data_IF_067903674185
#
_entry.id   IF_067903674185
#
_cell.length_a   1.000
_cell.length_b   1.000
_cell.length_c   1.000
_cell.angle_alpha   90.00
_cell.angle_beta   90.00
_cell.angle_gamma   90.00
#
_symmetry.space_group_name_H-M   'P 1'
#
loop_
_entity.id
_entity.type
_entity.pdbx_description
1 polymer ?
#
# COMPACT_ATOMS: atom_id res chain seq x y z
N UNK A 1 -15.49 4.67 40.54
CA UNK A 1 -13.84 4.23 40.16
C UNK A 1 -14.52 2.98 39.37
N UNK A 2 -14.12 2.78 38.05
CA UNK A 2 -14.31 1.73 37.14
C UNK A 2 -13.43 1.49 36.34
N UNK A 3 -12.94 0.33 36.42
CA UNK A 3 -11.76 -0.38 34.85
C UNK A 3 -12.54 -0.06 33.89
N UNK A 4 -11.77 0.34 32.43
CA UNK A 4 -12.52 -0.14 31.39
C UNK A 4 -11.25 -0.47 30.59
N UNK A 5 -12.11 -1.66 29.76
CA UNK A 5 -11.49 -2.33 28.57
C UNK A 5 -11.47 -0.86 27.25
N UNK A 6 -10.43 -0.70 27.44
CA UNK A 6 -10.38 0.72 26.17
C UNK A 6 -9.38 0.36 25.02
N UNK A 7 -9.43 0.89 23.73
CA UNK A 7 -8.26 1.28 22.70
C UNK A 7 -7.21 2.25 23.15
N UNK A 8 -5.84 2.26 23.38
CA UNK A 8 -4.94 3.23 23.58
C UNK A 8 -4.62 3.32 21.84
N UNK A 9 -4.29 4.05 21.24
CA UNK A 9 -3.80 4.50 20.12
C UNK A 9 -2.09 4.35 20.33
N UNK A 10 -1.71 4.00 19.18
CA UNK A 10 -0.22 4.03 18.56
C UNK A 10 -0.54 4.18 17.37
N UNK A 11 0.82 4.14 16.41
CA UNK A 11 1.34 4.76 15.44
C UNK A 11 1.49 5.96 14.51
N UNK A 12 1.32 6.19 13.50
CA UNK A 12 1.56 7.40 12.63
C UNK A 12 0.90 8.04 12.20
N UNK A 13 0.50 9.29 11.68
CA UNK A 13 -0.37 9.89 11.17
C UNK A 13 -0.92 9.47 9.60
N UNK A 14 -2.34 9.26 9.87
CA UNK A 14 -3.08 8.08 8.43
C UNK A 14 -2.77 6.72 8.90
N UNK A 15 -1.94 6.27 9.55
CA UNK A 15 -1.45 4.54 9.72
C UNK A 15 -1.93 4.54 11.69
N UNK A 16 -3.02 4.58 12.16
CA UNK A 16 -3.31 4.37 14.01
C UNK A 16 -3.36 2.78 13.65
N UNK A 17 -2.59 2.13 14.72
CA UNK A 17 -2.88 1.29 15.42
C UNK A 17 -3.53 1.28 16.81
N UNK A 18 -3.75 0.60 17.36
CA UNK A 18 -4.78 0.47 18.74
C UNK A 18 -4.22 -0.86 19.29
N UNK A 19 -3.64 -0.57 21.08
CA UNK A 19 -3.68 -1.66 21.83
C UNK A 19 -5.28 -1.48 22.59
N UNK A 20 -5.32 -2.96 22.74
CA UNK A 20 -6.39 -3.26 23.74
C UNK A 20 -6.03 -3.49 25.16
N UNK A 21 -6.12 -2.58 25.63
CA UNK A 21 -6.33 -2.17 27.25
C UNK A 21 -6.83 -2.43 28.47
N UNK A 22 -6.29 -2.46 29.53
CA UNK A 22 -7.37 -2.51 30.50
C UNK A 22 -6.86 -1.14 31.24
N UNK A 23 -7.34 -0.10 31.81
CA UNK A 23 -7.24 0.87 32.24
C UNK A 23 -8.49 1.37 33.39
N UNK A 24 -7.89 2.21 34.39
CA UNK A 24 -9.17 2.91 35.26
C UNK A 24 -10.04 3.91 34.01
N UNK A 25 -10.98 4.22 34.34
CA UNK A 25 -11.60 5.23 33.11
C UNK A 25 -10.97 6.82 33.51
N UNK A 26 -10.53 6.88 34.80
CA UNK A 26 -9.30 8.70 34.74
C UNK A 26 -8.30 8.38 33.98
N UNK A 27 -7.69 7.42 33.62
CA UNK A 27 -6.55 7.69 33.08
C UNK A 27 -6.63 8.11 32.02
N UNK A 28 -5.39 8.79 31.56
CA UNK A 28 -5.34 9.28 30.07
C UNK A 28 -5.23 8.67 28.82
N UNK A 29 -5.91 8.72 27.57
CA UNK A 29 -6.17 7.50 26.45
C UNK A 29 -4.92 7.03 26.34
N UNK A 30 -3.53 7.19 25.84
CA UNK A 30 -2.32 6.20 26.24
C UNK A 30 -1.37 6.10 27.05
N UNK A 31 -1.71 6.66 28.42
CA UNK A 31 -0.95 6.71 29.31
C UNK A 31 -0.91 5.75 30.58
N UNK A 32 -0.97 5.22 31.55
CA UNK A 32 -0.52 4.10 32.36
C UNK A 32 -2.10 3.42 32.06
N UNK A 33 -1.60 2.04 31.84
CA UNK A 33 -2.55 0.69 32.24
C UNK A 33 -2.66 -0.13 33.01
N UNK A 34 -3.40 -0.81 33.43
CA UNK A 34 -2.67 -2.03 34.50
C UNK A 34 -2.29 -3.03 33.69
N UNK A 35 -2.68 -3.70 32.29
CA UNK A 35 -2.69 -4.55 31.60
C UNK A 35 -3.02 -4.75 30.34
N UNK A 36 -2.20 -5.22 29.41
CA UNK A 36 -2.00 -5.16 27.76
C UNK A 36 -2.92 -6.47 27.53
N UNK A 37 -4.17 -6.89 26.71
CA UNK A 37 -4.71 -7.94 26.71
C UNK A 37 -4.81 -8.37 25.04
N UNK A 38 -4.28 -7.14 24.05
CA UNK A 38 -4.27 -7.47 22.97
C UNK A 38 -3.67 -6.49 21.84
N UNK A 39 -4.20 -6.76 20.36
CA UNK A 39 -3.63 -5.64 19.66
C UNK A 39 -5.05 -5.32 18.29
N UNK A 40 -4.92 -4.17 18.04
CA UNK A 40 -6.38 -4.23 16.62
C UNK A 40 -5.41 -3.27 15.86
N UNK A 41 -5.71 -3.70 14.72
CA UNK A 41 -4.76 -3.38 13.36
C UNK A 41 -6.22 -3.09 12.56
N UNK A 42 -6.52 -1.87 11.98
CA UNK A 42 -7.57 -1.15 11.39
C UNK A 42 -7.31 -1.87 9.70
N UNK A 43 -5.57 -1.32 9.53
CA UNK A 43 -5.10 -0.75 8.01
C UNK A 43 -5.21 -2.02 7.46
N UNK A 44 -5.60 -3.47 8.00
CA UNK A 44 -5.28 -4.61 7.24
C UNK A 44 -7.01 -4.93 6.84
N UNK A 45 -6.99 -5.82 5.78
CA UNK A 45 -8.08 -6.32 5.28
C UNK A 45 -7.99 -7.62 4.97
N UNK A 46 -9.16 -8.28 5.89
CA UNK A 46 -9.14 -8.04 7.12
C UNK A 46 -8.73 -7.68 8.12
N UNK A 47 -9.85 -6.60 9.07
CA UNK A 47 -8.56 -5.65 9.92
C UNK A 47 -8.61 -7.00 11.56
N UNK A 48 -7.36 -7.02 11.68
CA UNK A 48 -6.37 -7.47 12.54
C UNK A 48 -6.51 -7.50 14.13
N UNK A 49 -7.56 -8.34 14.35
CA UNK A 49 -7.60 -8.27 15.66
C UNK A 49 -6.91 -9.50 16.31
N UNK A 50 -5.87 -9.72 17.47
CA UNK A 50 -5.36 -10.21 18.46
C UNK A 50 -5.67 -10.05 19.43
N UNK A 51 -6.45 -10.97 20.45
CA UNK A 51 -6.88 -10.72 21.74
C UNK A 51 -6.70 -12.07 22.67
N UNK A 52 -6.00 -11.86 23.96
CA UNK A 52 -5.96 -13.52 24.71
C UNK A 52 -7.60 -12.97 25.60
N UNK A 53 -8.19 -14.27 24.61
CA UNK A 53 -9.76 -14.87 24.80
C UNK A 53 -9.66 -14.59 26.63
N UNK A 54 -8.84 -15.60 27.34
CA UNK A 54 -8.99 -15.76 28.86
C UNK A 54 -8.61 -14.84 29.85
N UNK A 55 -7.48 -13.50 28.89
CA UNK A 55 -7.37 -12.53 30.32
C UNK A 55 -8.72 -12.01 29.71
N UNK A 56 -9.21 -11.73 28.37
CA UNK A 56 -9.88 -10.68 28.55
C UNK A 56 -11.68 -11.03 29.38
N UNK A 57 -11.77 -12.67 29.01
CA UNK A 57 -12.95 -13.19 30.24
C UNK A 57 -12.44 -12.34 31.51
N UNK A 58 -11.41 -13.08 32.12
CA UNK A 58 -11.43 -12.88 33.28
C UNK A 58 -11.35 -11.83 34.33
N UNK A 59 -11.12 -10.12 33.11
CA UNK A 59 -11.13 -8.91 33.27
C UNK A 59 -12.91 -8.82 33.54
N UNK A 60 -13.56 -9.27 32.44
CA UNK A 60 -15.40 -9.12 32.23
C UNK A 60 -15.69 -10.05 33.54
N UNK A 61 -15.75 -10.90 33.75
CA UNK A 61 -15.70 -10.98 35.13
C UNK A 61 -15.92 -10.49 36.27
N UNK A 62 -15.23 -9.90 36.47
CA UNK A 62 -13.74 -8.84 37.61
C UNK A 62 -14.84 -7.67 37.57
N UNK A 63 -15.65 -7.24 36.14
CA UNK A 63 -16.73 -6.55 36.37
C UNK A 63 -16.09 -5.01 35.60
N UNK A 64 -15.12 -5.74 34.75
CA UNK A 64 -14.47 -4.60 34.01
C UNK A 64 -15.64 -4.10 33.08
N UNK A 65 -15.53 -2.37 32.34
CA UNK A 65 -16.54 -2.51 31.59
C UNK A 65 -15.92 -2.10 29.85
N UNK A 66 -16.08 -2.85 28.69
CA UNK A 66 -15.83 -2.48 27.87
C UNK A 66 -15.91 -1.01 26.87
N UNK A 67 -15.67 -0.79 26.19
CA UNK A 67 -15.99 0.86 25.36
C UNK A 67 -16.63 -0.12 23.92
N UNK A 68 -17.48 0.20 23.16
CA UNK A 68 -18.30 -0.05 22.06
C UNK A 68 -17.57 -0.15 20.98
N UNK A 69 -16.42 -0.04 20.44
CA UNK A 69 -16.06 -1.17 19.89
C UNK A 69 -15.31 -2.07 19.98
N UNK A 70 -14.75 -1.91 21.52
CA UNK A 70 -13.95 -3.09 21.91
C UNK A 70 -14.64 -4.27 22.54
N UNK A 71 -16.19 -4.19 22.77
CA UNK A 71 -17.37 -5.03 23.20
C UNK A 71 -17.46 -5.29 21.52
N UNK A 72 -17.64 -4.67 20.18
CA UNK A 72 -17.98 -5.73 19.48
C UNK A 72 -16.53 -6.60 18.74
N UNK A 73 -15.44 -6.32 18.98
CA UNK A 73 -14.50 -6.90 18.91
C UNK A 73 -14.22 -8.34 19.57
N UNK A 74 -14.54 -8.16 20.93
CA UNK A 74 -15.01 -9.07 21.68
C UNK A 74 -16.14 -10.23 21.43
N UNK A 75 -17.28 -9.27 21.19
CA UNK A 75 -17.87 -10.12 20.08
C UNK A 75 -17.85 -11.25 19.30
N UNK A 76 -17.02 -10.38 18.33
CA UNK A 76 -16.64 -10.82 17.08
C UNK A 76 -15.94 -12.44 17.49
N UNK A 77 -14.83 -12.20 18.51
CA UNK A 77 -14.06 -13.19 19.09
C UNK A 77 -14.91 -14.11 19.69
N UNK A 78 -16.27 -14.26 20.60
CA UNK A 78 -16.64 -15.00 20.96
C UNK A 78 -16.70 -15.14 22.82
N UNK A 79 -15.53 -13.93 23.28
CA UNK A 79 -15.70 -13.38 24.65
C UNK A 79 -16.70 -12.87 25.12
N UNK A 80 -17.67 -12.70 24.61
CA UNK A 80 -18.89 -12.12 25.26
C UNK A 80 -20.25 -13.03 25.55
N UNK A 81 -19.88 -14.19 24.24
CA UNK A 81 -20.80 -15.27 24.64
C UNK A 81 -20.16 -16.08 25.63
N UNK A 82 -19.50 -16.36 25.73
CA UNK A 82 -18.29 -16.79 26.78
C UNK A 82 -18.47 -16.58 27.87
N UNK A 83 -18.33 -15.04 28.15
CA UNK A 83 -18.85 -14.61 29.43
C UNK A 83 -20.89 -14.66 29.81
N UNK A 84 -21.35 -14.82 29.08
CA UNK A 84 -22.76 -14.87 29.19
C UNK A 84 -22.98 -16.51 29.51
N UNK A 85 -22.40 -17.43 28.67
CA UNK A 85 -22.61 -19.00 29.08
C UNK A 85 -21.86 -19.29 30.74
N UNK A 86 -20.53 -18.50 30.90
CA UNK A 86 -19.93 -19.11 32.27
C UNK A 86 -21.05 -18.14 33.29
N UNK A 87 -21.86 -17.31 33.40
CA UNK A 87 -22.65 -16.38 34.30
C UNK A 87 -24.07 -17.40 34.70
N UNK A 88 -24.57 -18.17 32.92
CA UNK A 88 -25.74 -19.28 33.28
C UNK A 88 -24.71 -20.57 34.21
N UNK A 89 -23.45 -21.03 34.00
CA UNK A 89 -23.13 -22.02 35.22
C UNK A 89 -22.90 -21.81 36.08
N UNK A 90 -22.18 -20.14 36.33
CA UNK A 90 -22.13 -20.15 37.75
C UNK A 90 -23.26 -19.93 38.61
N UNK A 91 -24.78 -19.71 38.05
CA UNK A 91 -25.74 -19.73 38.75
C UNK A 91 -26.69 -20.90 38.58
N UNK A 92 -26.33 -21.78 38.15
CA UNK A 92 -26.79 -23.73 38.51
C UNK A 92 -27.94 -23.52 36.92
N UNK A 93 -27.66 -22.30 35.69
CA UNK A 93 -28.67 -22.78 35.17
C UNK A 93 -28.64 -23.83 34.07
N UNK A 94 -27.15 -23.93 33.20
CA UNK A 94 -26.93 -24.91 32.47
C UNK A 94 -25.22 -25.27 33.13
N UNK A 95 -24.90 -26.78 32.59
CA UNK A 95 -23.73 -27.58 32.95
C UNK A 95 -22.78 -26.78 31.81
N UNK A 96 -21.49 -26.89 32.81
CA UNK A 96 -20.18 -26.90 31.97
C UNK A 96 -19.74 -26.93 30.91
N UNK A 97 -20.42 -28.68 29.96
CA UNK A 97 -19.91 -29.15 29.05
C UNK A 97 -21.31 -29.00 27.82
N UNK A 98 -22.44 -28.42 28.29
CA UNK A 98 -23.94 -27.57 27.07
C UNK A 98 -23.10 -25.97 27.18
N UNK A 99 -22.11 -25.34 27.83
CA UNK A 99 -21.77 -24.13 27.63
C UNK A 99 -20.92 -23.96 26.74
N UNK A 100 -19.89 -25.29 26.87
CA UNK A 100 -18.82 -25.78 25.66
C UNK A 100 -19.07 -25.71 24.40
N UNK A 101 -20.22 -26.73 24.35
CA UNK A 101 -21.31 -27.10 23.29
C UNK A 101 -21.52 -25.91 22.51
N UNK A 102 -22.08 -25.37 23.09
CA UNK A 102 -23.15 -24.07 22.42
C UNK A 102 -21.87 -23.18 21.81
N UNK A 103 -20.75 -22.88 23.21
CA UNK A 103 -20.08 -21.96 22.04
C UNK A 103 -18.80 -22.59 20.71
N UNK A 104 -18.64 -23.53 21.03
CA UNK A 104 -17.98 -24.22 20.07
C UNK A 104 -19.08 -24.47 18.70
N UNK A 105 -20.31 -24.12 18.67
CA UNK A 105 -21.32 -24.30 17.83
C UNK A 105 -21.07 -23.00 17.17
N UNK A 106 -21.28 -22.11 18.13
CA UNK A 106 -20.94 -20.72 17.37
C UNK A 106 -20.30 -20.44 16.56
N UNK A 107 -18.52 -20.83 17.58
CA UNK A 107 -17.17 -20.79 16.50
C UNK A 107 -17.21 -21.04 14.91
N UNK A 108 -17.60 -22.53 15.11
CA UNK A 108 -17.66 -22.79 14.18
C UNK A 108 -18.30 -22.21 12.80
N UNK A 109 -19.76 -21.74 13.03
CA UNK A 109 -20.41 -20.96 12.78
C UNK A 109 -19.94 -19.07 12.10
N UNK A 110 -19.58 -19.17 13.18
CA UNK A 110 -18.26 -18.08 12.78
C UNK A 110 -16.99 -18.13 12.28
N UNK A 111 -16.32 -18.91 12.21
CA UNK A 111 -15.31 -19.30 11.12
C UNK A 111 -15.47 -19.29 10.27
N UNK A 112 -16.65 -20.56 9.68
CA UNK A 112 -17.11 -20.44 8.08
C UNK A 112 -17.21 -19.53 7.70
N UNK A 113 -17.91 -18.32 8.20
CA UNK A 113 -18.59 -16.99 7.89
C UNK A 113 -17.28 -16.23 7.75
N UNK A 114 -16.33 -16.23 8.16
CA UNK A 114 -15.08 -15.54 8.32
C UNK A 114 -13.91 -16.13 7.24
N UNK A 115 -13.89 -17.59 7.09
CA UNK A 115 -13.18 -18.08 5.65
C UNK A 115 -14.07 -17.66 4.48
N UNK A 116 -15.63 -17.97 4.51
CA UNK A 116 -15.65 -17.31 3.07
C UNK A 116 -15.81 -15.24 3.05
N UNK A 117 -15.81 -14.77 3.68
CA UNK A 117 -15.42 -13.49 3.99
C UNK A 117 -13.96 -13.34 3.01
N UNK A 118 -12.94 -14.21 3.47
CA UNK A 118 -11.43 -13.97 2.96
C UNK A 118 -11.45 -14.56 2.05
N UNK A 119 -12.14 -15.97 1.30
CA UNK A 119 -12.14 -15.89 -0.29
C UNK A 119 -12.68 -15.22 -1.02
N UNK A 120 -13.92 -14.40 -0.66
CA UNK A 120 -14.61 -13.48 -1.02
C UNK A 120 -13.43 -12.22 -1.09
N UNK A 121 -12.36 -11.79 -0.37
CA UNK A 121 -11.55 -10.57 -0.55
C UNK A 121 -10.47 -11.19 -1.31
N UNK A 122 -9.99 -11.96 -1.42
CA UNK A 122 -8.71 -12.72 -1.84
C UNK A 122 -9.32 -12.71 -3.73
N UNK A 123 -10.53 -13.56 -3.92
CA UNK A 123 -11.25 -13.30 -5.29
C UNK A 123 -11.39 -12.32 -5.62
N UNK A 124 -11.74 -10.78 -5.28
CA UNK A 124 -11.61 -9.70 -5.53
C UNK A 124 -10.02 -9.26 -5.64
N UNK A 125 -9.24 -9.27 -4.59
CA UNK A 125 -7.97 -8.91 -4.72
C UNK A 125 -7.43 -9.31 -6.45
N UNK A 126 -7.53 -11.04 -6.49
CA UNK A 126 -6.95 -11.25 -7.55
C UNK A 126 -7.13 -10.92 -8.85
N UNK A 127 -8.69 -10.79 -9.11
CA UNK A 127 -9.14 -10.32 -10.71
C UNK A 127 -8.84 -8.92 -10.61
N UNK A 128 -8.32 -8.30 -9.45
CA UNK A 128 -8.36 -6.51 -10.10
C UNK A 128 -6.28 -6.38 -10.12
N UNK A 129 -5.73 -7.85 -9.66
CA UNK A 129 -4.41 -7.76 -9.77
C UNK A 129 -3.91 -8.16 -10.93
N UNK A 130 -5.14 -9.17 -11.28
CA UNK A 130 -4.49 -9.60 -13.27
C UNK A 130 -5.23 -8.57 -13.94
N UNK A 131 -6.21 -7.71 -13.59
CA UNK A 131 -6.84 -6.78 -14.64
C UNK A 131 -5.97 -5.85 -14.32
N UNK A 132 -5.20 -5.25 -13.56
CA UNK A 132 -3.32 -4.73 -13.24
C UNK A 132 -2.48 -5.19 -14.22
N UNK A 133 -2.42 -6.56 -14.09
CA UNK A 133 -1.15 -6.86 -14.84
C UNK A 133 -1.44 -7.03 -16.04
N UNK A 134 -2.42 -7.07 -16.53
CA UNK A 134 -3.03 -7.28 -18.36
C UNK A 134 -2.82 -5.72 -19.09
N UNK A 135 -2.88 -5.06 -18.19
CA UNK A 135 -2.96 -3.32 -18.57
C UNK A 135 -1.79 -3.10 -18.76
N UNK A 136 -0.60 -3.70 -17.49
CA UNK A 136 0.58 -3.07 -17.95
C UNK A 136 1.81 -4.09 -18.66
N UNK A 137 1.19 -5.49 -18.87
CA UNK A 137 1.42 -5.90 -20.32
C UNK A 137 1.37 -5.48 -21.28
N UNK A 138 0.22 -4.94 -21.62
CA UNK A 138 -0.09 -4.14 -22.59
C UNK A 138 0.46 -3.04 -23.32
N UNK A 139 0.81 -2.24 -22.12
CA UNK A 139 1.30 -0.66 -22.42
C UNK A 139 2.80 -1.17 -22.65
N UNK A 140 3.56 -2.05 -21.84
CA UNK A 140 4.80 -2.45 -22.49
C UNK A 140 4.76 -2.95 -23.20
N UNK A 141 4.22 -3.79 -23.76
CA UNK A 141 4.14 -4.34 -25.41
C UNK A 141 4.43 -3.23 -26.33
N UNK A 142 3.30 -2.38 -26.22
CA UNK A 142 3.13 -1.57 -27.03
C UNK A 142 4.25 -0.31 -27.04
N UNK A 143 4.75 -0.13 -26.38
CA UNK A 143 6.19 0.36 -26.05
C UNK A 143 6.91 0.08 -26.37
N UNK A 144 7.18 -1.19 -26.51
CA UNK A 144 8.21 -1.98 -27.43
C UNK A 144 8.12 -2.01 -28.55
N UNK A 145 6.86 -2.28 -29.21
CA UNK A 145 6.54 -2.68 -30.37
C UNK A 145 7.00 -0.56 -31.47
N UNK A 146 6.43 -0.03 -30.18
CA UNK A 146 6.84 1.52 -31.03
C UNK A 146 8.62 1.76 -30.99
N UNK A 147 8.78 0.70 -29.95
CA UNK A 147 10.99 0.94 -30.35
C UNK A 147 11.18 0.36 -31.43
N UNK A 148 10.81 -1.09 -31.74
CA UNK A 148 11.17 -1.97 -32.49
C UNK A 148 10.57 -1.44 -33.81
N UNK A 149 9.36 0.02 -34.03
CA UNK A 149 8.98 0.57 -35.48
C UNK A 149 9.96 1.88 -35.77
N UNK A 150 10.03 2.20 -34.37
CA UNK A 150 11.52 3.57 -34.37
C UNK A 150 12.71 2.73 -35.04
N UNK A 151 12.92 2.26 -34.49
CA UNK A 151 14.34 0.98 -35.03
C UNK A 151 14.48 0.49 -36.00
N UNK A 152 13.70 0.12 -36.89
CA UNK A 152 13.02 -0.46 -37.81
C UNK A 152 13.12 0.54 -38.85
N UNK A 153 12.36 2.14 -38.54
CA UNK A 153 12.40 3.13 -39.40
C UNK A 153 14.11 3.86 -39.67
N UNK A 154 14.42 4.13 -38.31
CA UNK A 154 15.56 4.60 -38.25
C UNK A 154 16.67 3.72 -39.17
N UNK A 155 17.00 2.55 -39.32
CA UNK A 155 17.70 1.28 -40.31
C UNK A 155 17.31 1.40 -41.55
N UNK A 156 15.98 1.32 -41.91
CA UNK A 156 15.52 2.10 -43.48
C UNK A 156 15.94 3.20 -43.60
N UNK A 157 15.82 4.29 -43.01
CA UNK A 157 16.53 5.23 -43.58
C UNK A 157 18.09 5.39 -43.62
N UNK A 158 18.92 4.85 -42.70
CA UNK A 158 20.09 4.56 -42.65
C UNK A 158 20.56 3.53 -44.07
N UNK A 159 20.11 2.85 -44.09
CA UNK A 159 19.78 1.73 -45.65
C UNK A 159 19.22 2.65 -46.68
N UNK A 160 18.69 3.74 -47.01
CA UNK A 160 18.69 4.44 -47.92
C UNK A 160 19.37 5.67 -48.02
N UNK A 161 20.02 6.12 -47.22
CA UNK A 161 21.19 6.73 -47.29
C UNK A 161 22.62 6.19 -47.43
N UNK A 162 22.92 4.98 -47.23
CA UNK A 162 23.86 4.12 -47.42
C UNK A 162 23.78 4.11 -49.33
N UNK A 163 22.23 3.44 -49.78
CA UNK A 163 22.31 3.46 -51.21
C UNK A 163 22.40 4.21 -51.92
N UNK A 164 21.99 5.83 -51.51
CA UNK A 164 22.25 7.27 -51.74
C UNK A 164 23.40 7.59 -51.63
N UNK A 165 24.44 7.07 -51.36
CA UNK A 165 26.30 7.56 -51.15
C UNK A 165 26.67 6.17 -52.07
N UNK A 166 26.28 5.28 -51.97
CA UNK A 166 26.64 4.38 -53.17
C UNK A 166 26.49 4.54 -54.43
N UNK A 167 25.18 5.46 -54.67
CA UNK A 167 24.84 5.71 -56.31
C UNK A 167 25.13 7.09 -56.14
N UNK A 168 26.24 7.72 -55.55
CA UNK A 168 26.82 9.21 -55.92
C UNK A 168 28.36 8.53 -56.27
N UNK A 169 28.60 7.36 -56.55
CA UNK A 169 30.65 7.46 -56.20
C UNK A 169 30.20 5.68 -57.27
N UNK A 170 30.31 6.35 -58.50
CA UNK A 170 31.21 5.50 -59.80
C UNK A 170 30.65 6.08 -61.39
N UNK A 171 31.67 6.49 -62.11
CA UNK A 171 32.78 7.42 -62.42
C UNK A 171 32.65 8.02 -63.21
N UNK A 172 33.00 9.29 -63.29
CA UNK A 172 33.81 10.39 -64.03
C UNK A 172 34.97 11.19 -64.08
N UNK A 173 35.74 10.53 -64.49
CA UNK A 173 37.25 11.29 -64.85
C UNK A 173 37.51 10.85 -65.81
N UNK A 174 38.18 11.60 -67.24
CA UNK A 174 39.62 12.23 -67.07
C UNK A 174 40.10 13.46 -67.40
N UNK A 175 40.55 14.59 -66.43
CA UNK A 175 41.72 14.48 -66.24
C UNK A 175 42.65 16.06 -67.23
N UNK A 176 43.46 17.09 -67.28
CA UNK A 176 44.08 16.75 -65.93
C UNK A 176 44.73 18.47 -65.62
N UNK A 177 46.07 19.14 -64.79
CA UNK A 177 47.01 19.78 -64.07
C UNK A 177 46.73 21.65 -64.00
N UNK A 178 47.40 22.17 -63.77
CA UNK A 178 48.15 22.30 -62.41
C UNK A 178 48.09 23.89 -61.57
N UNK A 179 48.08 24.03 -60.33
CA UNK A 179 49.78 24.21 -59.51
C UNK A 179 49.72 24.30 -58.51
N UNK A 180 50.29 24.06 -57.53
CA UNK A 180 50.78 25.05 -56.44
C UNK A 180 50.62 26.14 -55.73
N UNK A 181 50.75 26.56 -54.34
CA UNK A 181 51.66 27.06 -53.24
C UNK A 181 51.02 27.27 -52.10
N UNK A 182 51.10 26.58 -51.06
CA UNK A 182 51.07 27.04 -49.46
C UNK A 182 51.86 28.09 -48.89
N UNK A 183 51.88 28.77 -47.76
CA UNK A 183 51.86 28.71 -46.71
C UNK A 183 50.97 29.16 -45.69
N UNK A 184 51.38 28.46 -44.46
CA UNK A 184 50.46 28.88 -43.01
C UNK A 184 50.84 30.00 -42.36
N UNK A 185 49.68 30.05 -41.41
CA UNK A 185 49.67 30.36 -40.14
C UNK A 185 49.41 32.06 -40.09
N UNK A 186 48.73 32.64 -39.20
CA UNK A 186 48.56 33.70 -38.15
C UNK A 186 47.39 33.30 -37.29
N UNK A 187 47.88 33.73 -35.51
CA UNK A 187 47.40 33.05 -34.66
C UNK A 187 46.18 34.46 -33.88
N UNK A 188 45.76 33.72 -32.75
CA UNK A 188 44.49 34.22 -32.49
C UNK A 188 44.46 35.61 -31.35
N UNK A 189 43.96 36.08 -30.75
CA UNK A 189 43.58 35.85 -29.63
C UNK A 189 41.80 36.06 -29.00
N UNK A 190 41.03 35.03 -28.29
CA UNK A 190 40.35 35.53 -26.93
C UNK A 190 39.59 36.78 -26.49
N UNK A 191 37.99 36.52 -26.54
CA UNK A 191 37.98 37.34 -25.53
C UNK A 191 36.83 36.76 -24.64
N UNK A 192 36.90 36.49 -23.57
CA UNK A 192 36.01 35.54 -22.47
C UNK A 192 35.33 36.42 -21.31
N UNK A 193 34.15 36.13 -20.55
CA UNK A 193 33.72 36.02 -19.39
C UNK A 193 32.11 37.31 -19.06
N UNK A 194 31.59 37.29 -18.38
CA UNK A 194 30.32 37.04 -18.30
C UNK A 194 29.13 38.18 -17.99
N UNK A 195 27.88 37.78 -17.74
CA UNK A 195 26.80 38.81 -16.39
C UNK A 195 25.69 38.14 -16.26
N UNK A 196 25.77 37.22 -14.91
CA UNK A 196 24.46 37.05 -14.36
C UNK A 196 23.41 38.03 -14.15
N UNK A 197 22.17 37.12 -14.11
CA UNK A 197 20.90 37.63 -13.82
C UNK A 197 19.62 36.89 -13.23
N UNK A 198 19.72 37.27 -12.42
CA UNK A 198 19.03 36.30 -11.30
C UNK A 198 17.32 36.56 -11.57
N UNK A 199 16.39 35.51 -10.87
CA UNK A 199 15.16 35.91 -10.62
C UNK A 199 14.38 36.76 -10.25
N UNK A 200 12.87 36.39 -10.37
CA UNK A 200 11.81 35.63 -9.88
C UNK A 200 10.67 35.44 -9.94
N UNK A 201 10.01 33.82 -10.06
CA UNK A 201 8.68 33.94 -9.68
C UNK A 201 7.37 33.87 -10.76
N UNK A 202 6.34 32.87 -10.55
CA UNK A 202 5.38 33.05 -11.15
C UNK A 202 4.39 31.51 -10.51
N UNK A 203 3.97 31.66 -9.44
CA UNK A 203 3.19 30.64 -8.78
C UNK A 203 1.67 30.70 -9.91
N UNK A 204 1.82 29.58 -10.03
CA UNK A 204 0.27 29.24 -10.82
C UNK A 204 0.09 27.50 -9.99
N UNK A 205 -1.32 27.79 -9.28
CA UNK A 205 -2.06 27.33 -8.55
C UNK A 205 -3.68 27.27 -8.90
N UNK A 206 -3.51 26.20 -9.81
CA UNK A 206 -4.79 25.13 -10.11
C UNK A 206 -5.05 25.12 -9.09
N UNK A 207 -7.21 25.07 -8.72
CA UNK A 207 -8.03 24.68 -7.22
C UNK A 207 -8.53 23.60 -7.34
N UNK A 208 -8.50 23.12 -6.32
CA UNK A 208 -9.73 22.11 -5.84
C UNK A 208 -11.08 21.74 -6.38
N UNK A 209 -11.74 21.21 -7.03
CA UNK A 209 -12.84 21.01 -7.11
C UNK A 209 -13.62 19.64 -6.50
N UNK A 210 -14.36 20.31 -5.89
CA UNK A 210 -15.61 19.43 -5.00
C UNK A 210 -16.81 19.15 -5.55
N UNK A 211 -17.29 17.87 -5.76
CA UNK A 211 -18.60 17.09 -5.74
C UNK A 211 -18.91 15.76 -5.54
#
# INVERSE_FOLDING_TARGET
MAVKIRLARRGRKKMAIYDVVIADARAPRDGRFIEKIGSYNPNTDPASININNDRALKWLMNGAQPTDTVKAMLSYRGVMLKKHLQIGVVKGAITQEQADEKFQAWMDGKEKTISEKVEKIQSAKDSVKKTALEAETAKNQARLDAIKEREDAAKAVADAEAKAAEAAAAPKAPEPEAVEEAPEATEAPVAEAPAEGEAPAADDKAPEDKA
#
